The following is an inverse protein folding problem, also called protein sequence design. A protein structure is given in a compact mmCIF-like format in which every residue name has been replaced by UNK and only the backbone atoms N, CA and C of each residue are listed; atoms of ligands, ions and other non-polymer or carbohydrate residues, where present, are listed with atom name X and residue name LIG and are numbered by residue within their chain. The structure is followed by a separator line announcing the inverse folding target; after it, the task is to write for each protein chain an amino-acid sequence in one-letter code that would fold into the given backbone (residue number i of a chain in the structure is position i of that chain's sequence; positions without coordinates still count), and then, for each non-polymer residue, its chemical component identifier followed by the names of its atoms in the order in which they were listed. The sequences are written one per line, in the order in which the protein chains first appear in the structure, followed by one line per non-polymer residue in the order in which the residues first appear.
data_IF_569777465164
#
_entry.id   IF_569777465164
#
_cell.length_a   1.000
_cell.length_b   1.000
_cell.length_c   1.000
_cell.angle_alpha   90.00
_cell.angle_beta   90.00
_cell.angle_gamma   90.00
#
_symmetry.space_group_name_H-M   'P 1'
#
loop_
_entity.id
_entity.type
_entity.pdbx_description
1 polymer ?
#
# COMPACT_ATOMS: atom_id res chain seq x y z
N UNK A 1 -4.66 -20.95 -0.68
CA UNK A 1 -3.80 -22.60 -0.30
C UNK A 1 -3.99 -22.96 -2.44
N UNK A 2 -3.05 -23.33 -2.49
CA UNK A 2 -2.39 -23.92 -3.48
C UNK A 2 -3.59 -25.15 -4.58
N UNK A 3 -3.79 -25.81 -3.32
CA UNK A 3 -4.38 -26.49 -3.94
C UNK A 3 -6.07 -26.65 -4.35
N UNK A 4 -6.49 -25.92 -3.81
CA UNK A 4 -8.07 -25.02 -3.75
C UNK A 4 -8.75 -23.94 -4.21
N UNK A 5 -7.11 -23.22 -4.25
CA UNK A 5 -7.24 -21.64 -5.35
C UNK A 5 -8.34 -20.85 -3.55
N UNK A 6 -8.44 -21.26 -2.76
CA UNK A 6 -9.27 -20.91 -1.74
C UNK A 6 -8.46 -19.61 -1.04
N UNK A 7 -9.04 -18.64 -0.41
CA UNK A 7 -8.70 -17.96 0.14
C UNK A 7 -8.92 -17.70 1.39
N UNK A 8 -7.50 -17.82 2.38
CA UNK A 8 -7.50 -18.21 3.95
C UNK A 8 -7.71 -16.97 4.65
N UNK A 9 -6.80 -15.99 4.10
CA UNK A 9 -6.98 -14.39 5.13
C UNK A 9 -6.36 -13.63 4.11
N UNK A 10 -6.84 -12.65 4.21
CA UNK A 10 -6.66 -10.81 3.81
C UNK A 10 -6.49 -9.90 4.55
N UNK A 11 -5.23 -8.87 3.93
CA UNK A 11 -4.91 -7.57 5.04
C UNK A 11 -4.25 -8.07 5.96
N UNK A 12 -3.82 -7.41 7.17
CA UNK A 12 -2.97 -7.76 8.38
C UNK A 12 -3.38 -9.17 8.87
N UNK A 13 -4.05 -9.77 8.91
CA UNK A 13 -4.03 -11.86 8.72
C UNK A 13 -3.24 -12.40 8.23
N UNK A 14 -3.16 -11.72 6.88
CA UNK A 14 -2.12 -12.46 5.36
C UNK A 14 -1.13 -11.96 5.43
N UNK A 15 -0.63 -10.61 6.48
CA UNK A 15 0.53 -9.63 6.27
C UNK A 15 1.31 -10.74 7.34
N UNK A 16 0.68 -11.39 8.78
CA UNK A 16 1.32 -12.05 9.54
C UNK A 16 2.04 -13.35 9.39
N UNK A 17 1.17 -14.05 7.87
CA UNK A 17 1.67 -15.08 7.65
C UNK A 17 3.00 -15.31 6.77
N UNK A 18 3.32 -13.82 6.02
CA UNK A 18 4.38 -13.59 5.57
C UNK A 18 5.54 -14.22 6.07
N UNK A 19 6.25 -14.96 5.04
CA UNK A 19 7.71 -16.40 5.31
C UNK A 19 7.19 -16.89 6.61
N UNK A 20 5.73 -17.49 6.93
CA UNK A 20 5.95 -18.29 7.65
C UNK A 20 4.43 -19.84 7.81
N UNK A 21 4.18 -19.48 6.39
CA UNK A 21 2.75 -20.47 5.45
C UNK A 21 3.55 -22.07 5.70
N UNK A 22 2.96 -23.47 5.99
CA UNK A 22 3.40 -24.42 4.82
C UNK A 22 3.62 -24.44 3.90
N UNK A 23 3.50 -25.38 3.37
CA UNK A 23 4.21 -25.57 1.83
C UNK A 23 2.59 -25.69 0.94
N UNK A 24 1.84 -25.84 1.55
CA UNK A 24 0.15 -25.78 0.85
C UNK A 24 -0.52 -24.60 0.82
N UNK A 25 0.22 -23.55 1.44
CA UNK A 25 -0.11 -22.20 1.89
C UNK A 25 0.51 -21.11 1.08
N UNK A 26 -0.14 -20.41 0.35
CA UNK A 26 1.00 -18.95 -0.06
C UNK A 26 0.49 -17.88 0.38
N UNK A 27 1.63 -16.96 1.00
CA UNK A 27 1.02 -15.32 1.13
C UNK A 27 1.62 -14.47 0.24
N UNK A 28 0.74 -13.87 -0.67
CA UNK A 28 0.89 -13.30 -1.77
C UNK A 28 0.84 -11.71 -1.46
N UNK A 29 1.61 -10.92 -2.19
CA UNK A 29 1.77 -9.92 -1.75
C UNK A 29 1.28 -9.33 -3.61
N UNK A 30 -0.24 -8.94 -3.76
CA UNK A 30 -1.15 -8.48 -4.77
C UNK A 30 -0.45 -7.45 -5.47
N UNK A 31 0.34 -6.24 -4.66
CA UNK A 31 0.65 -5.21 -5.03
C UNK A 31 2.01 -4.97 -5.50
N UNK A 32 2.72 -3.91 -5.65
CA UNK A 32 4.56 -4.12 -5.52
C UNK A 32 4.62 -2.99 -6.70
N UNK A 33 5.50 -2.00 -5.71
CA UNK A 33 5.77 -0.45 -6.34
C UNK A 33 4.65 0.59 -6.72
N UNK A 34 3.45 0.23 -5.91
CA UNK A 34 2.41 0.95 -5.81
C UNK A 34 1.91 0.64 -7.28
N UNK A 35 1.65 -0.75 -7.90
CA UNK A 35 1.11 -1.25 -8.87
C UNK A 35 0.31 -2.33 -8.74
N UNK A 36 -0.39 -3.22 -9.83
CA UNK A 36 -0.80 -4.32 -9.78
C UNK A 36 0.09 -5.18 -9.88
N UNK A 37 0.66 -6.39 -9.06
CA UNK A 37 1.61 -7.05 -9.84
C UNK A 37 0.79 -8.84 -9.89
N UNK A 38 -0.41 -8.69 -9.34
CA UNK A 38 -1.13 -9.88 -9.64
C UNK A 38 -2.58 -9.75 -9.61
N UNK A 39 -3.57 -9.78 -11.08
CA UNK A 39 -4.76 -9.24 -11.08
C UNK A 39 -5.53 -10.49 -10.93
N UNK A 40 -5.67 -11.73 -10.79
CA UNK A 40 -6.34 -12.35 -9.87
C UNK A 40 -6.46 -12.49 -8.44
N UNK A 41 -5.52 -12.03 -7.77
CA UNK A 41 -5.50 -12.00 -6.10
C UNK A 41 -5.49 -11.09 -6.17
N UNK A 42 -5.98 -9.54 -6.55
CA UNK A 42 -5.94 -8.17 -6.53
C UNK A 42 -7.58 -8.18 -6.46
N UNK A 43 -8.21 -8.69 -7.40
CA UNK A 43 -9.94 -8.88 -7.48
C UNK A 43 -10.58 -9.44 -6.59
N UNK A 44 -9.42 -10.97 -5.97
CA UNK A 44 -10.03 -11.90 -5.02
C UNK A 44 -9.89 -10.78 -3.58
N UNK A 45 -9.08 -10.22 -3.65
CA UNK A 45 -8.99 -9.24 -2.10
C UNK A 45 -10.02 -7.97 -2.08
N UNK A 46 -10.17 -6.92 -3.41
CA UNK A 46 -11.14 -6.56 -3.56
C UNK A 46 -12.34 -7.09 -3.19
N UNK A 47 -12.91 -8.42 -3.60
CA UNK A 47 -13.98 -8.88 -3.32
C UNK A 47 -14.38 -9.53 -1.69
N UNK A 48 -13.19 -9.88 -1.42
CA UNK A 48 -13.17 -10.15 0.16
C UNK A 48 -13.71 -8.71 0.95
N UNK A 49 -13.02 -7.72 0.81
CA UNK A 49 -13.18 -6.43 1.36
C UNK A 49 -14.73 -5.67 0.91
N UNK A 50 -15.28 -5.85 -0.09
CA UNK A 50 -16.28 -5.43 -0.21
C UNK A 50 -17.44 -6.27 0.14
N UNK A 51 -17.47 -7.80 0.36
CA UNK A 51 -17.85 -8.61 0.92
C UNK A 51 -18.25 -8.18 2.56
N UNK A 52 -17.40 -8.11 3.32
CA UNK A 52 -17.08 -7.55 4.65
C UNK A 52 -17.85 -6.68 5.18
N UNK A 53 -17.73 -5.37 4.40
CA UNK A 53 -18.35 -3.87 4.43
C UNK A 53 -19.69 -4.20 4.43
N UNK A 54 -20.34 -5.08 3.49
CA UNK A 54 -21.72 -4.99 2.87
C UNK A 54 -22.57 -6.38 3.62
N UNK A 55 -21.64 -6.91 4.66
CA UNK A 55 -22.05 -8.00 5.20
C UNK A 55 -22.76 -8.88 4.67
N UNK A 56 -21.85 -9.40 3.49
CA UNK A 56 -22.55 -10.46 2.53
C UNK A 56 -23.60 -10.04 1.53
N UNK A 57 -24.51 -9.17 1.51
CA UNK A 57 -25.58 -8.70 0.80
C UNK A 57 -25.29 -8.45 -0.66
N UNK A 58 -25.32 -10.09 -1.68
CA UNK A 58 -24.87 -10.59 -2.62
C UNK A 58 -25.24 -9.49 -3.60
N UNK A 59 -26.46 -8.76 -3.11
CA UNK A 59 -27.42 -8.08 -4.32
C UNK A 59 -27.03 -6.44 -3.99
N UNK A 60 -26.03 -6.31 -3.33
CA UNK A 60 -25.65 -4.67 -3.05
C UNK A 60 -24.35 -4.42 -4.04
N UNK A 61 -24.72 -3.53 -5.24
CA UNK A 61 -23.07 -3.39 -6.07
C UNK A 61 -22.75 -1.65 -5.66
N UNK A 62 -21.37 -1.69 -4.60
CA UNK A 62 -21.41 -0.21 -3.79
C UNK A 62 -20.66 0.59 -5.78
N UNK A 63 -20.46 1.96 -5.20
CA UNK A 63 -19.95 2.46 -5.82
C UNK A 63 -18.91 2.58 -4.90
N UNK A 64 -17.24 2.66 -5.52
CA UNK A 64 -16.17 2.35 -4.84
C UNK A 64 -14.87 3.81 -5.23
N UNK A 65 -14.51 3.80 -4.42
CA UNK A 65 -13.39 5.14 -4.52
C UNK A 65 -11.78 4.31 -4.35
N UNK A 66 -11.18 4.35 -5.37
CA UNK A 66 -9.88 3.61 -5.54
C UNK A 66 -8.49 5.00 -4.96
N UNK A 67 -7.65 5.06 -4.27
CA UNK A 67 -6.50 5.93 -3.81
C UNK A 67 -5.46 5.29 -4.98
N UNK A 68 -4.93 6.06 -6.17
CA UNK A 68 -3.88 6.06 -7.08
C UNK A 68 -2.55 6.33 -6.53
N UNK A 69 -1.35 6.19 -7.41
CA UNK A 69 -0.39 7.16 -6.79
C UNK A 69 -0.31 8.06 -8.06
N UNK A 70 -0.03 9.02 -8.16
CA UNK A 70 0.51 10.07 -8.89
C UNK A 70 0.96 9.54 -9.93
N UNK A 71 0.61 9.86 -11.55
CA UNK A 71 1.85 9.61 -12.56
C UNK A 71 1.08 8.57 -13.03
N UNK A 72 0.54 7.42 -12.23
CA UNK A 72 0.46 6.03 -13.39
C UNK A 72 -0.37 6.44 -14.67
N UNK A 73 -0.07 5.31 -15.27
CA UNK A 73 -0.28 5.03 -16.88
C UNK A 73 -1.90 4.94 -16.98
N UNK A 74 -2.12 5.22 -18.45
CA UNK A 74 -3.77 5.22 -18.52
C UNK A 74 -4.07 3.52 -18.42
N UNK A 75 -3.26 2.46 -18.97
CA UNK A 75 -3.44 1.27 -18.76
C UNK A 75 -3.07 0.68 -17.60
N UNK A 76 -2.54 1.42 -16.43
CA UNK A 76 -3.14 1.01 -15.11
C UNK A 76 -3.72 1.62 -14.09
N UNK A 77 -4.46 2.65 -14.42
CA UNK A 77 -5.48 2.97 -14.13
C UNK A 77 -6.69 2.45 -14.48
N UNK A 78 -6.80 1.83 -15.68
CA UNK A 78 -7.69 0.96 -16.51
C UNK A 78 -7.75 -0.22 -15.81
N UNK A 79 -6.88 -1.05 -15.52
CA UNK A 79 -6.76 -2.51 -14.91
C UNK A 79 -7.20 -2.13 -13.22
N UNK A 80 -6.77 -1.05 -13.03
CA UNK A 80 -7.39 -1.07 -11.53
C UNK A 80 -9.18 -0.59 -11.31
N UNK A 81 -9.46 0.11 -12.45
CA UNK A 81 -11.12 -0.14 -12.78
C UNK A 81 -11.38 -1.43 -13.12
N UNK A 82 -10.75 -1.93 -13.88
CA UNK A 82 -11.19 -3.46 -14.80
C UNK A 82 -11.40 -4.42 -13.32
N UNK A 83 -10.20 -4.74 -12.25
CA UNK A 83 -10.13 -5.43 -10.97
C UNK A 83 -11.40 -4.94 -9.73
N UNK A 84 -11.70 -4.04 -10.10
CA UNK A 84 -12.83 -3.15 -9.03
C UNK A 84 -14.20 -3.55 -9.42
N UNK A 85 -14.00 -3.53 -11.00
CA UNK A 85 -15.15 -3.73 -11.48
C UNK A 85 -16.04 -5.38 -11.44
N UNK A 86 -15.08 -6.08 -11.64
CA UNK A 86 -14.53 -7.37 -11.55
C UNK A 86 -14.95 -7.96 -10.48
N UNK A 87 -14.76 -7.61 -9.27
CA UNK A 87 -14.55 -7.79 -7.60
C UNK A 87 -16.30 -7.53 -7.06
N UNK A 88 -16.92 -6.75 -8.39
CA UNK A 88 -18.46 -6.37 -7.82
C UNK A 88 -18.80 -4.94 -7.65
N UNK A 89 -18.06 -4.22 -8.12
CA UNK A 89 -18.38 -2.55 -7.81
C UNK A 89 -18.93 -2.27 -8.87
N UNK A 90 -20.21 -1.31 -8.71
CA UNK A 90 -21.07 -0.66 -9.39
C UNK A 90 -20.13 0.14 -9.89
N UNK A 91 -19.54 1.14 -9.79
CA UNK A 91 -19.03 2.24 -10.03
C UNK A 91 -17.54 2.20 -9.48
N UNK A 92 -16.76 3.23 -10.04
CA UNK A 92 -15.26 2.95 -9.68
C UNK A 92 -14.75 4.64 -10.40
N UNK A 93 -14.19 4.93 -9.15
CA UNK A 93 -13.86 6.54 -8.66
C UNK A 93 -12.36 6.36 -8.54
N UNK A 94 -11.36 6.86 -9.19
CA UNK A 94 -10.04 7.21 -8.66
C UNK A 94 -9.63 8.46 -8.53
N UNK A 95 -9.00 8.50 -6.95
CA UNK A 95 -8.39 9.30 -6.80
C UNK A 95 -7.13 9.64 -6.12
N UNK A 96 -5.94 10.53 -6.82
CA UNK A 96 -5.05 10.26 -6.45
C UNK A 96 -4.36 10.32 -5.04
N UNK A 97 -3.50 10.03 -4.70
CA UNK A 97 -2.93 9.49 -3.15
C UNK A 97 -2.33 10.78 -2.21
N UNK A 98 -1.80 11.60 -3.03
CA UNK A 98 -2.02 12.96 -1.82
C UNK A 98 -2.86 13.77 -1.77
N UNK A 99 -4.18 13.96 -2.90
CA UNK A 99 -5.12 14.44 -2.74
C UNK A 99 -5.95 13.93 -1.68
N UNK A 100 -6.34 12.53 -1.75
CA UNK A 100 -6.49 11.95 -0.58
C UNK A 100 -6.17 11.84 0.82
N UNK A 101 -5.02 12.40 0.99
CA UNK A 101 -4.63 12.19 1.98
C UNK A 101 -4.67 13.58 2.31
N UNK A 102 -4.21 14.82 1.70
CA UNK A 102 -4.71 16.15 2.13
C UNK A 102 -6.12 16.41 2.70
N UNK A 103 -7.10 15.52 2.01
CA UNK A 103 -8.72 15.56 2.69
C UNK A 103 -8.54 14.99 3.84
N UNK A 104 -8.26 13.77 4.21
CA UNK A 104 -8.53 12.83 5.08
C UNK A 104 -7.62 14.00 6.17
N UNK A 105 -6.52 14.72 6.23
CA UNK A 105 -5.47 15.28 6.73
C UNK A 105 -6.46 17.32 7.59
N UNK A 106 -7.48 17.43 6.70
CA UNK A 106 -8.18 18.37 6.62
C UNK A 106 -7.74 19.77 5.84
N UNK A 107 -6.44 19.08 5.37
CA UNK A 107 -5.99 20.51 4.59
C UNK A 107 -7.54 21.52 3.95
N UNK A 108 -6.47 22.93 3.84
CA UNK A 108 -7.38 23.81 2.98
C UNK A 108 -7.15 23.82 1.73
N UNK A 109 -7.54 22.45 0.97
CA UNK A 109 -7.21 22.48 -0.30
C UNK A 109 -7.84 23.16 -1.18
N UNK A 110 -9.01 23.79 -0.75
CA UNK A 110 -9.91 24.22 -1.97
C UNK A 110 -9.62 26.42 -1.81
N UNK A 111 -8.65 26.70 -0.56
CA UNK A 111 -8.41 27.95 -0.74
C UNK A 111 -7.26 28.22 -1.89
N UNK A 112 -7.06 29.40 -1.90
CA UNK A 112 -5.28 29.71 -2.72
C UNK A 112 -4.35 30.10 -2.45
N UNK A 113 -4.37 29.39 -1.41
CA UNK A 113 -2.82 28.85 -0.72
C UNK A 113 -2.00 27.48 -0.95
N UNK A 114 -0.87 27.08 -0.70
CA UNK A 114 -0.22 26.02 -1.75
C UNK A 114 -0.10 25.43 0.11
N UNK A 115 -0.63 23.79 -0.56
CA UNK A 115 -0.46 23.02 0.98
C UNK A 115 0.45 21.94 0.10
N UNK A 116 1.24 21.86 0.81
CA UNK A 116 2.42 20.18 0.60
C UNK A 116 2.13 19.23 1.57
N UNK A 117 2.10 18.23 0.65
CA UNK A 117 1.47 16.86 1.14
C UNK A 117 2.82 15.62 0.87
N UNK A 118 3.50 15.03 1.78
CA UNK A 118 4.38 14.17 2.01
C UNK A 118 3.69 13.05 1.93
N UNK A 119 3.94 12.02 0.61
CA UNK A 119 3.02 10.70 1.12
C UNK A 119 4.15 9.10 0.86
N UNK A 120 4.41 8.72 1.99
CA UNK A 120 5.31 7.56 2.87
C UNK A 120 4.90 6.40 2.67
N UNK A 121 4.64 5.55 1.26
CA UNK A 121 3.94 4.45 1.43
C UNK A 121 4.27 3.26 1.87
N UNK A 122 4.43 1.96 1.95
CA UNK A 122 5.11 0.63 1.81
C UNK A 122 6.40 0.69 0.49
N UNK A 123 5.29 0.61 -1.26
CA UNK A 123 6.20 1.12 -2.11
C UNK A 123 6.51 2.16 -3.11
N UNK A 124 5.62 3.32 -2.76
CA UNK A 124 5.93 4.68 -3.53
C UNK A 124 6.17 5.59 -1.77
N UNK A 125 6.75 6.55 -2.40
CA UNK A 125 7.00 8.07 -1.94
C UNK A 125 6.25 8.82 -2.74
N UNK A 126 5.47 9.97 -2.30
CA UNK A 126 4.89 11.11 -3.36
C UNK A 126 5.01 12.34 -2.66
N UNK A 127 5.40 13.18 -3.43
CA UNK A 127 4.86 14.45 -2.58
C UNK A 127 4.46 15.44 -3.95
N UNK A 128 3.33 16.33 -3.50
CA UNK A 128 2.37 17.11 -3.98
C UNK A 128 1.90 18.33 -3.52
N UNK A 129 2.16 19.68 -3.95
CA UNK A 129 1.38 20.79 -4.00
C UNK A 129 -0.09 20.63 -4.50
N UNK A 130 -0.57 21.37 -3.89
CA UNK A 130 -2.36 21.51 -3.61
C UNK A 130 -2.39 22.76 -3.27
N UNK A 131 -3.16 23.05 -4.71
CA UNK A 131 -4.05 24.78 -4.43
C UNK A 131 -5.38 25.01 -5.07
N UNK A 132 -6.77 25.46 -4.82
CA UNK A 132 -7.61 25.41 -5.38
C UNK A 132 -8.21 23.93 -5.65
N UNK A 133 -8.48 22.96 -4.78
CA UNK A 133 -8.70 21.52 -5.16
C UNK A 133 -8.06 20.81 -6.73
N UNK A 134 -6.83 21.20 -6.88
CA UNK A 134 -6.08 21.04 -7.78
C UNK A 134 -4.56 20.47 -7.30
N UNK A 135 -4.06 19.13 -7.54
CA UNK A 135 -2.97 19.33 -7.95
C UNK A 135 -1.70 19.97 -8.51
N UNK A 136 -1.14 21.42 -8.11
CA UNK A 136 -0.52 21.78 -8.92
C UNK A 136 1.11 21.97 -9.51
N UNK A 137 1.69 20.54 -8.56
CA UNK A 137 2.66 20.13 -8.69
C UNK A 137 2.54 18.35 -8.08
N UNK A 138 3.48 17.50 -8.88
CA UNK A 138 3.16 16.04 -7.87
C UNK A 138 4.94 15.87 -8.83
N UNK A 139 5.04 14.48 -7.58
CA UNK A 139 6.62 13.70 -8.18
C UNK A 139 6.11 12.32 -7.63
N UNK A 140 6.01 11.30 -7.65
CA UNK A 140 6.41 9.54 -7.01
C UNK A 140 7.65 9.39 -7.71
N UNK A 141 8.17 8.44 -6.81
CA UNK A 141 9.15 7.80 -6.78
C UNK A 141 9.12 6.37 -6.33
N UNK A 142 9.47 5.65 -6.66
CA UNK A 142 9.12 4.05 -6.28
C UNK A 142 10.50 3.75 -5.20
N UNK A 143 10.44 4.27 -4.36
CA UNK A 143 11.08 3.97 -2.76
C UNK A 143 10.14 4.54 -1.61
N UNK A 144 9.50 3.14 -0.76
CA UNK A 144 9.03 3.72 0.40
C UNK A 144 9.50 2.55 1.16
N UNK A 145 8.81 2.35 2.24
CA UNK A 145 8.96 1.33 3.58
C UNK A 145 9.79 0.17 3.06
N UNK A 146 9.32 -0.48 2.16
CA UNK A 146 9.60 -2.00 1.80
C UNK A 146 11.00 -2.23 1.48
N UNK A 147 11.27 -0.70 1.17
CA UNK A 147 12.81 -0.49 0.27
C UNK A 147 13.50 -0.34 1.64
N UNK A 148 12.69 0.16 2.36
CA UNK A 148 14.02 0.55 4.14
C UNK A 148 14.04 -0.13 4.72
N UNK A 149 13.19 -1.59 4.24
CA UNK A 149 13.83 -2.88 5.07
C UNK A 149 14.49 -4.13 4.31
N UNK A 150 14.06 -4.10 2.97
CA UNK A 150 15.65 -4.81 1.95
C UNK A 150 16.64 -4.03 2.68
N UNK A 151 16.80 -2.90 2.79
CA UNK A 151 17.89 -1.74 2.95
C UNK A 151 18.91 -2.65 4.38
N UNK A 152 17.60 -2.63 5.88
CA UNK A 152 17.96 -2.73 6.76
C UNK A 152 18.84 -4.42 6.50
N UNK A 153 17.65 -5.21 6.02
CA UNK A 153 18.19 -6.60 5.80
C UNK A 153 19.41 -6.95 5.25
N UNK A 154 20.14 -6.24 4.29
CA UNK A 154 20.68 -5.96 3.31
C UNK A 154 22.46 -5.90 4.33
N UNK A 155 22.12 -4.59 5.01
CA UNK A 155 23.05 -4.17 6.38
C UNK A 155 23.58 -5.47 6.91
N UNK A 156 22.06 -6.15 8.02
CA UNK A 156 22.25 -7.04 8.87
C UNK A 156 23.25 -8.14 8.43
N UNK A 157 23.08 -8.87 6.99
CA UNK A 157 23.70 -9.72 6.33
C UNK A 157 24.93 -9.17 6.09
N UNK A 158 24.89 -7.73 5.40
CA UNK A 158 26.77 -7.86 5.09
C UNK A 158 27.34 -7.54 6.57
N UNK A 159 27.06 -7.08 7.85
CA UNK A 159 28.06 -6.67 8.59
C UNK A 159 28.28 -7.38 9.56
N UNK A 160 27.13 -8.34 9.49
CA UNK A 160 26.93 -9.48 11.04
C UNK A 160 26.66 -10.81 10.68
N UNK A 161 26.65 -11.04 9.37
CA UNK A 161 26.50 -12.47 8.39
C UNK A 161 25.16 -12.77 9.03
N UNK A 162 24.41 -12.29 9.72
CA UNK A 162 23.09 -12.76 9.57
C UNK A 162 21.70 -12.71 8.58
N UNK A 163 20.69 -13.84 8.69
CA UNK A 163 19.64 -13.59 7.90
C UNK A 163 18.59 -13.49 8.66
N UNK A 164 17.99 -12.17 8.43
CA UNK A 164 16.60 -11.63 9.27
C UNK A 164 15.59 -11.51 7.62
N UNK A 165 14.20 -11.79 8.37
CA UNK A 165 12.83 -11.83 7.45
C UNK A 165 12.51 -10.55 7.54
N UNK A 166 12.07 -9.95 6.65
CA UNK A 166 11.35 -8.85 6.35
C UNK A 166 10.12 -8.35 7.29
N UNK A 167 9.72 -9.39 8.03
CA UNK A 167 9.05 -8.56 9.04
C UNK A 167 9.87 -8.09 10.49
N UNK A 168 11.08 -8.71 10.43
CA UNK A 168 12.39 -8.86 11.89
C UNK A 168 12.34 -7.07 10.92
N UNK A 169 13.18 -6.84 9.63
CA UNK A 169 13.60 -5.78 9.38
C UNK A 169 12.75 -4.71 9.49
N UNK A 170 11.33 -4.62 9.36
CA UNK A 170 10.30 -4.00 9.82
C UNK A 170 9.79 -3.49 11.17
N UNK A 171 10.14 -4.45 12.14
CA UNK A 171 9.83 -4.33 13.15
C UNK A 171 11.07 -3.24 13.81
N UNK A 172 12.10 -3.61 13.44
CA UNK A 172 13.65 -2.53 13.63
C UNK A 172 13.59 -1.74 13.10
N UNK A 173 12.89 -1.27 11.82
CA UNK A 173 12.59 0.46 11.46
C UNK A 173 11.53 0.74 12.38
N UNK A 174 10.55 0.23 12.79
CA UNK A 174 9.64 0.58 13.40
C UNK A 174 9.85 1.23 15.08
N UNK A 175 10.46 0.46 15.55
CA UNK A 175 11.10 0.00 17.27
C UNK A 175 12.35 1.45 16.99
N UNK A 176 13.87 1.15 16.31
CA UNK A 176 14.53 2.22 16.28
C UNK A 176 15.15 2.81 15.08
N UNK A 177 14.28 3.13 14.45
CA UNK A 177 14.55 4.07 12.92
C UNK A 177 14.09 5.24 13.36
N UNK A 178 15.31 6.06 12.84
CA UNK A 178 15.11 7.70 13.20
C UNK A 178 15.25 8.35 11.85
N UNK A 179 14.44 8.84 11.34
CA UNK A 179 14.95 10.22 10.23
C UNK A 179 15.96 11.49 10.58
N UNK A 180 16.27 11.24 11.30
CA UNK A 180 17.25 12.38 12.13
C UNK A 180 18.15 11.85 13.25
N UNK A 181 19.56 11.98 13.01
CA UNK A 181 20.66 11.53 14.34
C UNK A 181 20.41 12.12 15.07
N UNK A 182 20.18 11.13 16.50
CA UNK A 182 19.57 11.52 17.76
C UNK A 182 20.25 10.83 18.92
N UNK A 183 19.06 11.13 19.68
CA UNK A 183 19.31 10.40 21.32
C UNK A 183 18.95 9.01 21.24
N UNK A 184 18.53 8.58 19.73
CA UNK A 184 18.26 7.38 19.23
C UNK A 184 19.22 6.24 19.02
N UNK A 185 20.48 6.60 18.80
CA UNK A 185 21.51 6.18 17.98
C UNK A 185 22.03 4.90 18.49
N UNK A 186 21.63 4.66 19.72
CA UNK A 186 22.09 3.68 20.75
C UNK A 186 21.05 3.20 21.39
N UNK A 187 20.13 2.72 20.74
CA UNK A 187 19.14 1.65 21.38
C UNK A 187 19.36 0.41 20.72
N UNK A 188 19.30 -0.33 22.02
CA UNK A 188 19.33 -2.03 21.52
C UNK A 188 18.14 -2.51 21.75
N UNK A 189 17.59 -3.46 20.81
CA UNK A 189 16.62 -4.47 20.17
C UNK A 189 16.71 -5.71 21.25
#
# INVERSE_FOLDING_TARGET
NKGTSKVLAVGNEAKRMLGRTPGNIVAIRPMKDGVIADFEITESMLRYFIAQVHNSRRLVRPRIIICVPTGITQVEKRAVKESAQSAGAREVYLIEEPMAAAIGGNLPITEPTANMVVDIGGGTTEVAVISLAGIVYSKSVRVGGDKMDESIMHHIKRKYNLLIGLSNAERIKQSIGAAFPGDYDNQEL
#
